data_IF_784770483853
#
_entry.id   IF_784770483853
#
_cell.length_a   1.000
_cell.length_b   1.000
_cell.length_c   1.000
_cell.angle_alpha   90.00
_cell.angle_beta   90.00
_cell.angle_gamma   90.00
#
_symmetry.space_group_name_H-M   'P 1'
#
loop_
_entity.id
_entity.type
_entity.pdbx_description
1 polymer ?
#
# COMPACT_ATOMS: atom_id res chain seq x y z
N UNK A 1 8.32 -33.14 0.24
CA UNK A 1 7.56 -32.21 -0.66
C UNK A 1 7.34 -30.95 -0.66
N UNK A 2 7.82 -29.92 -0.73
CA UNK A 2 7.51 -28.51 -0.41
C UNK A 2 6.38 -28.55 -1.32
N UNK A 3 5.03 -28.38 -0.68
CA UNK A 3 3.76 -27.60 -1.14
C UNK A 3 3.92 -26.22 -2.27
N UNK A 4 3.64 -26.42 -3.35
CA UNK A 4 3.95 -25.60 -4.41
C UNK A 4 2.77 -24.11 -3.74
N UNK A 5 3.27 -23.31 -3.36
CA UNK A 5 2.48 -21.51 -3.37
C UNK A 5 1.20 -21.54 -3.66
N UNK A 6 0.56 -21.52 -3.18
CA UNK A 6 -0.90 -21.88 -3.62
C UNK A 6 -1.14 -20.27 -4.82
N UNK A 7 -2.31 -20.09 -5.87
CA UNK A 7 -2.17 -19.51 -6.97
C UNK A 7 -2.92 -18.23 -6.15
N UNK A 8 -3.29 -18.08 -4.46
CA UNK A 8 -3.26 -16.34 -4.24
C UNK A 8 -2.19 -16.31 -3.61
N UNK A 9 -0.99 -16.75 -3.08
CA UNK A 9 0.42 -16.03 -2.59
C UNK A 9 0.63 -15.75 -3.99
N UNK A 10 0.76 -16.40 -5.21
CA UNK A 10 1.49 -15.78 -6.43
C UNK A 10 0.88 -14.39 -6.57
N UNK A 11 -0.76 -14.04 -6.53
CA UNK A 11 -1.06 -13.10 -6.96
C UNK A 11 -0.88 -12.28 -6.14
N UNK A 12 -0.76 -12.41 -4.27
CA UNK A 12 -0.23 -11.35 -3.76
C UNK A 12 1.04 -10.95 -3.84
N UNK A 13 2.06 -12.05 -3.84
CA UNK A 13 3.31 -11.68 -4.32
C UNK A 13 3.91 -10.92 -5.56
N UNK A 14 2.63 -10.79 -6.42
CA UNK A 14 3.09 -10.03 -7.52
C UNK A 14 2.15 -8.60 -7.40
N UNK A 15 0.84 -8.48 -6.92
CA UNK A 15 0.74 -7.45 -5.87
C UNK A 15 1.66 -6.62 -5.37
N UNK A 16 2.04 -7.02 -3.98
CA UNK A 16 3.56 -6.24 -3.69
C UNK A 16 4.50 -5.94 -4.67
N UNK A 17 4.56 -6.41 -5.65
CA UNK A 17 6.33 -6.27 -6.52
C UNK A 17 5.47 -5.35 -7.47
N UNK A 18 4.61 -5.33 -8.04
CA UNK A 18 3.69 -4.02 -9.33
C UNK A 18 3.62 -2.86 -7.94
N UNK A 19 3.37 -2.95 -7.20
CA UNK A 19 2.91 -2.09 -5.75
C UNK A 19 4.15 -1.00 -5.33
N UNK A 20 5.03 -1.89 -5.66
CA UNK A 20 7.17 -1.74 -4.69
C UNK A 20 7.53 -0.78 -6.44
N UNK A 21 7.37 -0.99 -7.35
CA UNK A 21 7.85 -0.31 -8.39
C UNK A 21 6.76 0.90 -9.01
N UNK A 22 5.67 1.01 -8.09
CA UNK A 22 4.84 2.10 -8.49
C UNK A 22 5.26 3.33 -7.53
N UNK A 23 5.35 2.67 -5.96
CA UNK A 23 5.77 3.67 -4.67
C UNK A 23 7.25 4.45 -5.46
N UNK A 24 7.94 3.55 -6.22
CA UNK A 24 9.33 3.99 -6.95
C UNK A 24 9.25 5.27 -7.65
N UNK A 25 8.08 5.18 -8.55
CA UNK A 25 7.66 5.79 -9.20
C UNK A 25 7.13 7.38 -8.55
N UNK A 26 6.22 6.62 -7.50
CA UNK A 26 5.61 7.93 -6.78
C UNK A 26 6.80 8.88 -5.90
N UNK A 27 7.68 8.00 -5.82
CA UNK A 27 8.96 9.01 -5.10
C UNK A 27 9.43 10.21 -5.55
N UNK A 28 9.57 9.80 -6.90
CA UNK A 28 10.23 10.43 -8.07
C UNK A 28 8.84 11.48 -8.53
N UNK A 29 7.55 11.53 -8.27
CA UNK A 29 6.05 12.42 -8.24
C UNK A 29 6.75 13.29 -7.44
N UNK A 30 6.68 12.73 -5.93
CA UNK A 30 6.99 13.67 -4.77
C UNK A 30 8.34 14.66 -5.29
N UNK A 31 9.55 14.02 -5.60
CA UNK A 31 10.15 15.04 -5.72
C UNK A 31 10.24 16.44 -6.73
N UNK A 32 9.35 15.48 -8.03
CA UNK A 32 8.61 16.96 -8.76
C UNK A 32 7.84 17.99 -7.82
N UNK A 33 7.14 17.47 -7.22
CA UNK A 33 6.33 18.40 -6.28
C UNK A 33 7.19 19.31 -5.36
N UNK A 34 8.44 18.79 -4.87
CA UNK A 34 9.60 19.09 -3.92
C UNK A 34 10.06 20.39 -4.49
N UNK A 35 10.47 19.85 -6.27
CA UNK A 35 10.93 21.16 -7.05
C UNK A 35 10.23 22.43 -7.30
N UNK A 36 8.94 22.23 -7.62
CA UNK A 36 7.78 22.97 -7.98
C UNK A 36 7.56 23.81 -6.55
N UNK A 37 7.59 23.16 -5.42
CA UNK A 37 7.66 24.74 -4.22
C UNK A 37 9.21 25.21 -3.97
N UNK A 38 10.15 24.93 -4.91
CA UNK A 38 11.67 25.33 -4.43
C UNK A 38 12.20 25.25 -3.35
N UNK A 39 12.07 23.51 -2.61
CA UNK A 39 12.53 23.14 -1.53
C UNK A 39 13.15 21.72 -1.74
N UNK A 40 14.51 21.80 -1.19
CA UNK A 40 14.89 20.23 -1.37
C UNK A 40 13.86 18.86 -0.82
N UNK A 41 13.91 17.72 -1.67
CA UNK A 41 12.87 16.88 -0.82
C UNK A 41 14.03 16.18 0.42
N UNK A 42 13.18 15.79 1.36
CA UNK A 42 14.11 15.57 2.36
C UNK A 42 13.08 14.07 2.99
N UNK A 43 13.35 12.79 3.24
CA UNK A 43 12.76 11.74 4.01
C UNK A 43 12.51 12.71 5.71
N UNK A 44 11.54 11.93 6.39
CA UNK A 44 11.28 12.19 7.46
C UNK A 44 10.69 11.04 7.65
N UNK A 45 11.09 10.46 8.89
CA UNK A 45 10.29 9.41 9.78
C UNK A 45 9.08 9.40 9.65
N UNK A 46 8.09 8.40 9.74
CA UNK A 46 6.71 8.63 10.07
C UNK A 46 6.46 7.74 10.73
N UNK A 47 6.10 7.65 11.99
CA UNK A 47 5.85 7.12 13.02
C UNK A 47 4.32 6.04 13.02
N UNK A 48 3.61 6.75 12.31
CA UNK A 48 1.78 5.92 11.56
C UNK A 48 2.83 4.91 10.65
N UNK A 49 2.98 5.08 9.46
CA UNK A 49 3.63 4.08 8.58
C UNK A 49 4.75 3.40 9.15
N UNK A 50 5.55 3.99 10.29
CA UNK A 50 6.63 2.22 11.15
C UNK A 50 5.68 1.69 11.72
N UNK A 51 4.47 1.91 12.52
CA UNK A 51 3.85 1.42 13.14
C UNK A 51 2.55 0.15 12.51
N UNK A 52 2.44 0.89 11.09
CA UNK A 52 1.84 -0.24 10.17
C UNK A 52 2.36 -1.26 9.90
N UNK A 53 4.04 -0.44 9.37
CA UNK A 53 4.85 -1.67 9.01
C UNK A 53 4.98 -3.07 10.13
N UNK A 54 5.11 -2.40 11.22
CA UNK A 54 5.54 -3.33 12.91
C UNK A 54 4.48 -4.18 12.76
N UNK A 55 3.37 -3.75 12.36
CA UNK A 55 2.07 -4.66 12.47
C UNK A 55 2.08 -5.66 11.29
N UNK A 56 2.44 -5.71 10.18
CA UNK A 56 2.54 -6.45 9.42
C UNK A 56 3.64 -7.90 9.88
N UNK A 57 4.92 -7.20 9.91
CA UNK A 57 5.95 -7.75 10.61
C UNK A 57 5.70 -8.54 11.32
N UNK A 58 4.99 -8.24 12.74
CA UNK A 58 3.93 -9.41 13.67
C UNK A 58 3.29 -9.93 12.97
N UNK A 59 2.28 -9.98 11.85
CA UNK A 59 1.65 -10.93 11.16
C UNK A 59 2.10 -11.97 10.55
N UNK A 60 3.35 -11.57 9.65
CA UNK A 60 4.48 -12.47 8.94
C UNK A 60 5.08 -13.01 10.16
N UNK A 61 5.22 -13.14 11.43
CA UNK A 61 5.65 -14.06 12.60
C UNK A 61 5.02 -14.74 12.77
N UNK A 62 3.81 -14.62 13.48
CA UNK A 62 2.92 -15.22 14.35
C UNK A 62 2.21 -16.06 13.25
N UNK A 63 1.82 -15.80 12.22
CA UNK A 63 0.78 -16.36 11.78
C UNK A 63 1.87 -17.27 10.27
N UNK A 64 3.36 -17.51 10.47
CA UNK A 64 3.97 -18.27 9.32
C UNK A 64 3.61 -19.80 9.25
N UNK A 65 3.53 -19.89 8.09
CA UNK A 65 2.84 -21.29 7.71
C UNK A 65 1.31 -21.57 8.09
N UNK A 66 0.77 -20.70 8.43
CA UNK A 66 -0.73 -20.48 8.88
C UNK A 66 -1.21 -20.37 7.83
N UNK A 67 -2.93 -20.92 7.12
CA UNK A 67 -3.56 -20.11 5.93
C UNK A 67 -3.81 -19.13 6.11
N UNK A 68 -3.90 -18.22 7.40
CA UNK A 68 -4.56 -17.33 7.48
C UNK A 68 -3.78 -15.83 7.24
N UNK A 69 -2.10 -16.20 7.16
CA UNK A 69 -1.17 -15.86 6.79
C UNK A 69 -1.60 -14.70 6.01
N UNK A 70 -1.85 -15.22 4.37
CA UNK A 70 -2.32 -14.52 3.43
C UNK A 70 -3.22 -12.97 3.50
N UNK A 71 -4.16 -14.01 4.63
CA UNK A 71 -5.66 -12.63 4.82
C UNK A 71 -4.79 -11.53 5.67
N UNK A 72 -4.28 -11.54 6.60
CA UNK A 72 -3.39 -11.03 7.23
C UNK A 72 -2.55 -10.11 6.63
N UNK A 73 -1.66 -10.57 5.43
CA UNK A 73 -0.85 -9.69 4.97
C UNK A 73 -1.63 -9.01 4.43
N UNK A 74 -2.61 -9.26 3.03
CA UNK A 74 -3.81 -8.45 2.36
C UNK A 74 -3.78 -7.19 3.39
N UNK A 75 -4.55 -7.60 4.67
CA UNK A 75 -4.85 -6.64 5.61
C UNK A 75 -4.12 -5.14 6.21
N UNK A 76 -2.68 -5.54 6.07
CA UNK A 76 -1.66 -4.79 6.64
C UNK A 76 -1.63 -4.41 5.39
N UNK A 77 -1.67 -4.55 3.99
CA UNK A 77 -1.43 -4.08 3.14
C UNK A 77 -2.27 -3.02 2.57
N UNK A 78 -3.51 -2.95 2.87
CA UNK A 78 -5.10 -2.21 2.37
C UNK A 78 -4.69 -1.02 3.92
N UNK A 79 -3.99 -1.19 5.35
CA UNK A 79 -4.02 -0.30 6.28
C UNK A 79 -2.83 0.81 5.85
N UNK A 80 -1.95 0.01 5.12
CA UNK A 80 -0.93 1.24 3.86
C UNK A 80 -1.77 2.16 3.15
N UNK A 81 -2.25 1.34 2.39
CA UNK A 81 -3.09 2.61 1.35
C UNK A 81 -3.74 3.31 1.77
N UNK A 82 -4.72 2.68 2.32
CA UNK A 82 -5.77 3.93 3.15
C UNK A 82 -4.84 5.00 3.99
N UNK A 83 -3.98 5.01 4.59
CA UNK A 83 -2.92 5.73 5.06
C UNK A 83 -2.42 6.96 4.58
N UNK A 84 -2.09 6.25 2.82
CA UNK A 84 -1.69 7.02 2.10
C UNK A 84 -2.50 8.29 1.22
N UNK A 85 -4.06 7.07 0.85
CA UNK A 85 -5.13 7.70 0.83
C UNK A 85 -5.12 9.26 1.30
N UNK A 86 -5.36 8.96 2.56
CA UNK A 86 -5.59 9.96 3.84
C UNK A 86 -4.87 11.35 3.13
N UNK A 87 -3.61 10.90 3.11
CA UNK A 87 -2.35 11.58 2.67
C UNK A 87 -2.90 12.63 1.81
N UNK A 88 -2.64 11.87 0.51
CA UNK A 88 -2.68 12.30 -0.51
C UNK A 88 -3.94 13.16 -0.59
N UNK A 89 -4.77 12.83 -0.68
CA UNK A 89 -6.45 13.41 -0.21
C UNK A 89 -6.13 14.68 0.20
N UNK A 90 -5.51 14.84 1.59
CA UNK A 90 -5.35 16.17 2.26
C UNK A 90 -4.24 16.90 1.78
N UNK A 91 -3.19 16.56 1.23
CA UNK A 91 -2.34 17.40 0.62
C UNK A 91 -2.42 18.02 -1.19
N UNK A 92 -3.34 17.25 -1.95
CA UNK A 92 -3.75 17.69 -2.93
C UNK A 92 -4.93 19.07 -2.61
N UNK A 93 -6.15 18.83 -1.53
CA UNK A 93 -6.70 20.51 -1.06
C UNK A 93 -5.81 21.04 -0.54
N UNK A 94 -4.86 20.87 0.27
CA UNK A 94 -3.70 22.44 0.57
C UNK A 94 -3.23 22.72 -1.06
N UNK A 95 -2.62 21.49 -1.97
CA UNK A 95 -1.97 22.41 -3.02
C UNK A 95 -2.34 22.72 -3.48
N UNK A 96 -4.29 22.51 -4.00
CA UNK A 96 -5.30 23.48 -4.58
C UNK A 96 -5.17 24.53 -3.87
N UNK A 97 -5.55 24.90 -2.76
CA UNK A 97 -5.78 25.78 -1.69
C UNK A 97 -4.66 27.14 -2.09
N UNK A 98 -3.27 26.60 -2.40
CA UNK A 98 -1.88 26.99 -2.17
C UNK A 98 -1.89 27.87 -3.79
N UNK A 99 -3.13 27.51 -4.84
CA UNK A 99 -2.53 28.06 -6.21
C UNK A 99 -1.49 26.77 -6.67
N UNK A 100 -1.56 25.79 -6.64
CA UNK A 100 -0.07 24.94 -7.05
C UNK A 100 -0.73 23.63 -7.78
N UNK A 101 -1.72 24.17 -8.92
CA UNK A 101 -2.19 23.32 -9.67
C UNK A 101 -1.21 21.85 -10.40
N UNK A 102 -0.20 22.31 -10.68
CA UNK A 102 0.70 21.33 -11.38
C UNK A 102 0.89 20.13 -9.68
N UNK A 103 1.46 20.81 -8.51
CA UNK A 103 1.55 19.68 -7.79
C UNK A 103 0.26 18.89 -7.45
N UNK A 104 -0.73 19.70 -7.48
CA UNK A 104 -2.34 19.11 -7.24
C UNK A 104 -2.10 17.96 -8.31
N UNK A 105 -2.04 18.30 -9.05
CA UNK A 105 -2.35 16.74 -10.33
C UNK A 105 -1.67 15.85 -10.23
N UNK A 106 0.05 16.52 -10.04
CA UNK A 106 1.10 15.05 -9.45
C UNK A 106 0.43 14.38 -8.53
N UNK A 107 -0.05 14.72 -7.46
CA UNK A 107 -0.16 14.48 -6.10
C UNK A 107 -1.94 13.07 -6.60
N UNK A 108 -2.37 13.61 -7.13
CA UNK A 108 -3.78 12.87 -7.80
C UNK A 108 -3.59 11.86 -8.82
N UNK A 109 -2.74 12.04 -9.22
CA UNK A 109 -2.09 11.02 -10.07
C UNK A 109 -1.75 9.87 -9.02
N UNK A 110 -1.25 10.09 -8.20
CA UNK A 110 -0.82 9.25 -7.26
C UNK A 110 -1.75 8.31 -6.31
N UNK A 111 -2.61 9.21 -5.95
CA UNK A 111 -3.98 9.12 -5.11
C UNK A 111 -4.44 8.14 -5.77
N UNK A 112 -4.61 7.97 -7.15
CA UNK A 112 -5.13 7.11 -7.98
C UNK A 112 -4.78 6.06 -8.19
N UNK A 113 -3.37 5.54 -7.74
CA UNK A 113 -2.20 4.36 -7.72
C UNK A 113 -2.86 4.00 -6.62
N UNK A 114 -2.75 4.46 -5.43
CA UNK A 114 -3.19 4.11 -4.55
C UNK A 114 -4.47 3.19 -4.24
N UNK A 115 -5.70 4.50 -4.82
CA UNK A 115 -6.88 3.91 -4.74
C UNK A 115 -6.82 2.56 -5.83
N UNK A 116 -6.53 2.20 -6.54
CA UNK A 116 -6.71 1.08 -7.25
C UNK A 116 -5.76 0.04 -6.88
N UNK A 117 -4.80 0.71 -6.61
CA UNK A 117 -3.77 -0.56 -5.67
C UNK A 117 -5.09 -1.15 -4.38
N UNK A 118 -5.63 -0.72 -3.70
CA UNK A 118 -6.24 -1.01 -2.29
C UNK A 118 -7.72 -1.91 -3.17
N UNK A 119 -7.83 -1.42 -3.81
CA UNK A 119 -9.21 -2.41 -5.10
C UNK A 119 -8.23 -3.28 -5.60
N UNK A 120 -7.59 -3.53 -5.94
CA UNK A 120 -6.88 -5.03 -6.45
C UNK A 120 -6.18 -5.59 -5.20
N UNK A 121 -6.18 -4.97 -3.82
CA UNK A 121 -6.25 -6.06 -2.61
C UNK A 121 -7.64 -6.98 -2.07
N UNK A 122 -8.25 -5.92 -2.23
CA UNK A 122 -9.79 -6.38 -1.79
C UNK A 122 -10.42 -7.23 -2.55
N UNK A 123 -9.87 -7.38 -4.16
CA UNK A 123 -10.50 -8.31 -4.32
C UNK A 123 -9.34 -9.61 -4.52
N UNK A 124 -8.72 -9.50 -3.78
CA UNK A 124 -7.65 -10.83 -3.33
C UNK A 124 -8.17 -10.94 -2.04
N UNK A 125 -8.86 -10.12 -1.34
CA UNK A 125 -9.37 -11.14 -0.06
C UNK A 125 -10.84 -11.21 -0.40
N UNK A 126 -11.62 -11.20 -1.35
CA UNK A 126 -12.55 -11.52 -1.70
C UNK A 126 -12.15 -13.12 -2.83
N UNK A 127 -11.62 -12.92 -3.60
CA UNK A 127 -10.90 -14.13 -4.56
C UNK A 127 -10.59 -15.60 -3.62
N UNK A 128 -10.65 -15.42 -2.16
CA UNK A 128 -10.67 -16.75 -1.82
C UNK A 128 -8.84 -16.96 -0.83
N UNK A 129 -8.65 -15.70 -0.11
CA UNK A 129 -7.71 -15.19 0.74
C UNK A 129 -8.48 -15.61 1.96
N UNK A 130 -9.44 -15.04 2.02
CA UNK A 130 -10.11 -15.10 3.26
C UNK A 130 -10.91 -16.36 3.88
N UNK A 131 -11.54 -16.80 2.54
CA UNK A 131 -12.02 -18.43 3.16
C UNK A 131 -11.26 -18.86 3.59
N UNK A 132 -9.86 -19.06 2.54
CA UNK A 132 -8.93 -20.02 2.59
C UNK A 132 -7.78 -19.96 4.96
N UNK A 133 -8.26 -18.38 4.96
CA UNK A 133 -8.13 -18.37 6.47
C UNK A 133 -8.91 -19.01 7.52
N UNK A 134 -10.65 -19.11 6.81
CA UNK A 134 -11.69 -19.72 7.61
C UNK A 134 -11.87 -21.50 7.50
N UNK A 135 -10.59 -21.78 6.48
CA UNK A 135 -11.16 -23.31 6.13
C UNK A 135 -10.32 -24.20 7.49
N UNK A 136 -9.52 -23.68 8.33
CA UNK A 136 -9.09 -24.57 8.86
C UNK A 136 -9.39 -23.90 10.19
N UNK A 137 -9.73 -22.83 10.89
CA UNK A 137 -10.28 -22.60 12.19
C UNK A 137 -11.65 -23.41 12.29
N UNK A 138 -12.40 -24.19 11.92
CA UNK A 138 -12.84 -25.32 11.80
C UNK A 138 -12.10 -26.65 11.84
#
# INVERSE_FOLDING_TARGET
MKKPFSAAIRKLSAAFQKHLAETEAQVERLEQVFELIGKPARGKTCPAIDGILEEGEEIMSEYKGAPALDAGLVAAAQAVEHYEIARYGTLIVWAEQLGMSEAAELLKTTLSEEELTDEALSALGESGVNERAMQQAA
#
